data_IF_771499532731
#
_entry.id   IF_771499532731
#
_cell.length_a   1.000
_cell.length_b   1.000
_cell.length_c   1.000
_cell.angle_alpha   90.00
_cell.angle_beta   90.00
_cell.angle_gamma   90.00
#
_symmetry.space_group_name_H-M   'P 1'
#
loop_
_entity.id
_entity.type
_entity.pdbx_description
1 polymer ?
#
# COMPACT_ATOMS: atom_id res chain seq x y z
N UNK A 1 18.67 1.56 -17.57
CA UNK A 1 18.22 0.30 -17.19
C UNK A 1 16.61 -0.21 -17.02
N UNK A 2 16.38 -0.67 -17.81
CA UNK A 2 14.48 -1.60 -18.04
C UNK A 2 14.51 -2.40 -16.84
N UNK A 3 13.74 -2.34 -16.26
CA UNK A 3 12.84 -3.24 -15.16
C UNK A 3 11.72 -4.12 -15.70
N UNK A 4 12.61 -5.52 -15.79
CA UNK A 4 11.61 -6.42 -16.18
C UNK A 4 11.23 -6.68 -14.57
N UNK A 5 9.13 -6.73 -14.47
CA UNK A 5 8.69 -6.76 -13.42
C UNK A 5 8.06 -7.76 -14.64
N UNK A 6 8.71 -9.29 -14.05
CA UNK A 6 7.52 -10.50 -14.42
C UNK A 6 6.88 -10.55 -13.65
N UNK A 7 5.24 -10.51 -13.07
CA UNK A 7 4.42 -10.79 -12.34
C UNK A 7 4.21 -12.77 -12.35
N UNK A 8 3.81 -12.80 -10.80
CA UNK A 8 3.87 -14.38 -10.53
C UNK A 8 2.74 -15.30 -11.44
N UNK A 9 1.64 -14.62 -11.55
CA UNK A 9 0.57 -15.28 -12.74
C UNK A 9 1.71 -15.26 -14.61
N UNK A 10 2.76 -14.80 -14.84
CA UNK A 10 3.50 -14.23 -15.93
C UNK A 10 4.38 -15.84 -15.87
N UNK A 11 5.32 -15.90 -14.82
CA UNK A 11 6.26 -17.11 -14.08
C UNK A 11 5.29 -18.05 -14.44
N UNK A 12 4.23 -18.42 -13.87
CA UNK A 12 3.42 -19.35 -13.81
C UNK A 12 2.86 -19.92 -14.95
N UNK A 13 2.15 -18.92 -15.87
CA UNK A 13 1.84 -19.22 -17.43
C UNK A 13 3.07 -20.09 -18.00
N UNK A 14 4.82 -19.17 -17.87
CA UNK A 14 5.95 -19.27 -19.03
C UNK A 14 6.22 -20.99 -18.69
N UNK A 15 6.19 -21.38 -16.47
CA UNK A 15 6.46 -22.54 -16.27
C UNK A 15 5.48 -23.34 -16.99
N UNK A 16 4.24 -23.47 -17.34
CA UNK A 16 2.98 -24.14 -17.57
C UNK A 16 3.74 -24.50 -19.51
N UNK A 17 3.27 -23.73 -20.08
CA UNK A 17 3.80 -23.49 -21.48
C UNK A 17 5.11 -24.28 -21.85
N UNK A 18 6.75 -24.21 -21.01
CA UNK A 18 7.48 -25.09 -21.32
C UNK A 18 7.39 -26.29 -21.43
N UNK A 19 6.59 -26.44 -20.32
CA UNK A 19 6.32 -28.26 -19.70
C UNK A 19 5.46 -28.53 -21.19
N UNK A 20 4.91 -27.39 -21.67
CA UNK A 20 4.19 -28.42 -22.44
C UNK A 20 5.35 -28.47 -23.94
N UNK A 21 5.87 -27.84 -23.97
CA UNK A 21 6.64 -27.09 -25.08
C UNK A 21 8.06 -28.84 -24.98
N UNK A 22 8.26 -29.16 -24.00
CA UNK A 22 8.93 -30.35 -23.79
C UNK A 22 8.34 -31.76 -23.94
N UNK A 23 7.12 -31.68 -23.81
CA UNK A 23 6.32 -33.01 -24.34
C UNK A 23 6.37 -33.18 -25.40
N UNK A 24 6.16 -32.25 -26.29
CA UNK A 24 6.20 -31.99 -27.69
C UNK A 24 7.31 -32.23 -28.47
N UNK A 25 8.38 -31.67 -27.65
CA UNK A 25 9.91 -32.09 -28.17
C UNK A 25 10.19 -33.79 -27.74
N UNK A 26 10.02 -34.21 -26.93
CA UNK A 26 10.21 -35.74 -26.52
C UNK A 26 8.91 -36.56 -27.44
N UNK A 27 8.11 -36.19 -27.54
CA UNK A 27 7.05 -36.98 -29.20
C UNK A 27 7.77 -36.71 -30.16
N UNK A 28 8.41 -35.58 -30.63
CA UNK A 28 8.95 -35.67 -31.79
C UNK A 28 10.26 -36.51 -31.93
N UNK A 29 11.22 -36.32 -30.97
CA UNK A 29 12.34 -36.91 -30.65
C UNK A 29 11.50 -38.89 -30.75
N UNK A 30 10.86 -39.63 -30.53
CA UNK A 30 10.32 -40.56 -30.42
C UNK A 30 9.95 -40.85 -31.49
N UNK A 31 9.46 -39.89 -32.09
CA UNK A 31 8.99 -40.36 -33.19
C UNK A 31 10.32 -40.46 -34.38
N UNK A 32 11.34 -39.67 -34.13
CA UNK A 32 13.08 -39.89 -35.18
C UNK A 32 13.17 -40.90 -35.04
N UNK A 33 13.37 -41.73 -33.27
CA UNK A 33 14.15 -42.73 -32.52
C UNK A 33 13.16 -43.67 -33.76
N UNK A 34 11.91 -43.89 -33.97
CA UNK A 34 11.56 -45.21 -34.77
C UNK A 34 11.42 -44.85 -35.87
N UNK A 35 11.84 -43.66 -36.64
CA UNK A 35 12.36 -43.88 -38.46
C UNK A 35 13.96 -43.93 -38.51
N UNK A 36 14.60 -43.48 -37.42
CA UNK A 36 16.16 -44.72 -36.91
C UNK A 36 15.90 -45.73 -37.17
N UNK A 37 15.19 -46.25 -36.42
CA UNK A 37 15.17 -48.08 -36.13
C UNK A 37 14.36 -49.20 -37.29
N UNK A 38 13.90 -48.19 -37.98
CA UNK A 38 13.52 -48.37 -39.48
C UNK A 38 14.31 -47.92 -40.72
N UNK A 39 15.16 -47.20 -40.63
CA UNK A 39 15.80 -46.52 -41.91
C UNK A 39 17.01 -47.80 -42.33
N UNK A 40 17.67 -48.35 -43.64
CA UNK A 40 18.07 -48.76 -43.96
C UNK A 40 19.25 -48.38 -45.07
N UNK A 41 19.62 -47.45 -44.98
CA UNK A 41 20.05 -46.36 -45.58
C UNK A 41 21.07 -45.87 -44.85
N UNK A 42 22.42 -45.42 -45.48
CA UNK A 42 23.42 -44.60 -43.99
C UNK A 42 22.93 -43.78 -44.28
N UNK A 43 22.64 -42.85 -45.66
CA UNK A 43 22.49 -41.77 -45.52
C UNK A 43 21.22 -40.81 -44.83
N UNK A 44 19.88 -41.61 -44.66
CA UNK A 44 18.96 -41.77 -43.87
C UNK A 44 18.96 -41.53 -42.24
N UNK A 45 20.26 -42.34 -41.94
CA UNK A 45 20.56 -42.86 -40.89
C UNK A 45 21.22 -41.44 -40.10
N UNK A 46 22.17 -41.20 -41.27
CA UNK A 46 23.25 -40.18 -40.37
C UNK A 46 22.21 -38.56 -40.27
N UNK A 47 21.26 -38.23 -41.06
CA UNK A 47 20.30 -37.30 -41.15
C UNK A 47 19.07 -37.14 -40.36
N UNK A 48 18.77 -38.10 -39.88
CA UNK A 48 17.74 -38.43 -38.75
C UNK A 48 18.92 -38.45 -37.26
N UNK A 49 20.13 -38.96 -37.38
CA UNK A 49 20.85 -39.12 -35.84
C UNK A 49 21.35 -37.31 -36.37
N UNK A 50 21.62 -36.27 -36.86
CA UNK A 50 21.78 -35.00 -37.03
C UNK A 50 20.12 -34.10 -36.60
N UNK A 51 18.96 -34.27 -36.92
CA UNK A 51 17.85 -34.01 -36.55
C UNK A 51 17.92 -34.34 -34.64
N UNK A 52 17.84 -35.61 -34.17
CA UNK A 52 18.04 -36.36 -33.48
C UNK A 52 18.83 -35.39 -31.90
N UNK A 53 20.15 -35.38 -32.91
CA UNK A 53 21.18 -34.75 -31.90
C UNK A 53 20.29 -32.57 -31.75
N UNK A 54 19.37 -32.08 -32.48
CA UNK A 54 19.15 -30.86 -32.52
C UNK A 54 17.95 -31.05 -31.75
N UNK A 55 17.17 -31.90 -31.94
CA UNK A 55 15.91 -32.33 -30.72
C UNK A 55 16.26 -32.08 -29.23
N UNK A 56 17.16 -33.42 -29.07
CA UNK A 56 18.11 -33.75 -27.49
C UNK A 56 18.13 -32.13 -26.96
N UNK A 57 19.04 -31.25 -28.07
CA UNK A 57 19.46 -29.87 -27.05
C UNK A 57 18.79 -29.13 -27.18
N UNK A 58 17.98 -28.78 -27.92
CA UNK A 58 16.22 -28.31 -27.54
C UNK A 58 15.88 -28.58 -26.14
N UNK A 59 15.59 -29.83 -25.96
CA UNK A 59 15.10 -30.72 -24.66
C UNK A 59 15.66 -30.57 -23.88
N UNK A 60 17.56 -30.22 -23.83
CA UNK A 60 18.51 -30.16 -22.50
C UNK A 60 18.56 -28.96 -22.09
N UNK A 61 17.46 -27.39 -22.95
CA UNK A 61 18.01 -26.32 -22.98
C UNK A 61 16.45 -25.86 -22.12
N UNK A 62 15.34 -26.42 -22.89
CA UNK A 62 14.10 -26.18 -22.35
C UNK A 62 14.01 -26.61 -20.87
N UNK A 63 14.41 -28.07 -20.32
CA UNK A 63 14.57 -28.68 -19.40
C UNK A 63 15.31 -27.91 -18.09
N UNK A 64 16.54 -26.74 -18.69
CA UNK A 64 17.13 -26.37 -18.09
C UNK A 64 16.54 -24.76 -17.33
N UNK A 65 16.14 -24.63 -18.51
CA UNK A 65 15.16 -23.56 -17.98
C UNK A 65 13.52 -23.46 -17.28
N UNK A 66 12.99 -24.58 -17.40
CA UNK A 66 11.96 -25.11 -16.48
C UNK A 66 12.75 -25.31 -15.14
N UNK A 67 14.09 -25.66 -14.76
CA UNK A 67 14.34 -25.92 -13.73
C UNK A 67 14.48 -24.38 -12.81
N UNK A 68 14.92 -23.58 -13.64
CA UNK A 68 15.14 -21.50 -13.50
C UNK A 68 13.53 -21.36 -13.06
N UNK A 69 12.72 -21.41 -14.02
CA UNK A 69 11.24 -21.39 -13.85
C UNK A 69 10.38 -21.71 -12.78
N UNK A 70 10.84 -22.97 -12.34
CA UNK A 70 10.42 -23.47 -10.92
C UNK A 70 10.64 -23.22 -9.28
N UNK A 71 12.27 -22.63 -9.57
CA UNK A 71 12.65 -22.17 -8.48
C UNK A 71 11.67 -20.35 -8.07
N UNK A 72 11.19 -20.02 -9.21
CA UNK A 72 10.72 -18.82 -8.96
C UNK A 72 9.42 -18.58 -8.67
N UNK A 73 8.29 -19.93 -8.52
CA UNK A 73 7.25 -19.92 -8.80
C UNK A 73 6.71 -20.60 -7.03
N UNK A 74 8.45 -21.46 -6.70
CA UNK A 74 8.47 -21.71 -5.48
C UNK A 74 8.19 -21.00 -4.02
N UNK A 75 8.68 -19.99 -4.42
CA UNK A 75 8.63 -18.84 -3.15
C UNK A 75 7.78 -17.38 -3.78
N UNK A 76 7.20 -16.82 -3.71
CA UNK A 76 6.48 -15.45 -3.26
C UNK A 76 7.08 -14.62 -2.07
N UNK A 77 8.17 -13.81 -1.66
CA UNK A 77 8.06 -13.28 -0.81
C UNK A 77 7.25 -11.54 -0.55
N UNK A 78 6.31 -11.96 0.37
CA UNK A 78 5.68 -10.40 0.79
C UNK A 78 6.17 -9.73 1.54
N UNK A 79 6.40 -8.25 1.47
CA UNK A 79 6.78 -7.29 2.21
C UNK A 79 5.58 -6.73 2.43
N UNK A 80 4.89 -6.84 3.80
CA UNK A 80 4.63 -5.61 4.56
C UNK A 80 5.19 -4.53 4.92
N UNK A 81 4.78 -3.32 5.18
CA UNK A 81 5.80 -2.02 5.97
C UNK A 81 4.41 -1.54 6.46
N UNK A 82 4.07 -2.15 7.69
CA UNK A 82 2.75 -1.19 8.70
C UNK A 82 3.16 0.14 8.92
N UNK A 83 2.76 1.34 8.07
CA UNK A 83 2.90 2.57 8.74
C UNK A 83 2.29 2.75 10.36
N UNK A 84 3.19 3.18 11.37
CA UNK A 84 2.74 3.54 12.43
C UNK A 84 1.50 4.86 12.83
N UNK A 85 0.39 4.62 12.35
CA UNK A 85 -0.08 5.67 13.28
C UNK A 85 -0.24 6.84 13.90
N UNK A 86 -0.41 7.86 13.85
CA UNK A 86 0.11 9.18 14.82
C UNK A 86 -1.23 9.12 16.19
N UNK A 87 -0.26 8.59 16.97
CA UNK A 87 -1.50 8.38 18.57
C UNK A 87 -1.28 9.58 19.06
N UNK A 88 -2.40 10.59 18.79
CA UNK A 88 -2.48 11.68 19.58
C UNK A 88 -3.12 11.88 21.34
N UNK A 89 -2.46 12.05 22.26
CA UNK A 89 -2.91 12.08 23.41
C UNK A 89 -4.42 12.33 23.59
N UNK A 90 -5.49 12.47 24.52
CA UNK A 90 -6.31 12.98 24.92
C UNK A 90 -6.54 14.68 24.16
N UNK A 91 -8.32 15.40 24.10
CA UNK A 91 -7.68 16.72 24.11
C UNK A 91 -7.85 17.26 25.90
N UNK A 92 -7.30 18.28 25.75
CA UNK A 92 -6.79 19.03 26.99
C UNK A 92 -7.39 20.27 27.01
N UNK A 93 -8.02 21.23 27.44
CA UNK A 93 -8.30 22.68 27.28
C UNK A 93 -8.14 23.31 28.72
N UNK A 94 -7.85 24.52 28.53
CA UNK A 94 -7.41 25.28 29.42
C UNK A 94 -7.80 26.68 29.30
N UNK A 95 -8.94 27.33 30.28
CA UNK A 95 -9.24 28.48 29.65
C UNK A 95 -8.92 30.01 30.50
N UNK A 96 -8.40 30.99 29.89
CA UNK A 96 -8.38 32.00 30.91
C UNK A 96 -9.32 33.40 30.48
N UNK A 97 -9.58 33.86 31.35
CA UNK A 97 -10.79 35.04 31.38
C UNK A 97 -10.10 36.13 32.49
N UNK A 98 -10.19 37.56 32.01
CA UNK A 98 -9.73 38.70 32.85
C UNK A 98 -10.05 39.80 31.98
N UNK A 99 -10.97 40.81 32.88
CA UNK A 99 -10.78 40.97 34.65
C UNK A 99 -12.12 39.73 34.16
N UNK A 100 -12.79 39.23 35.70
CA UNK A 100 -13.61 38.61 36.32
C UNK A 100 -14.50 39.64 37.07
N UNK A 101 -14.38 40.74 37.34
CA UNK A 101 -15.29 41.78 37.93
C UNK A 101 -14.65 43.59 37.83
N UNK A 102 -15.95 44.78 37.53
CA UNK A 102 -15.67 45.62 37.47
C UNK A 102 -16.33 46.35 37.23
N UNK A 103 -16.58 47.64 37.00
CA UNK A 103 -17.61 48.37 36.21
C UNK A 103 -17.88 48.57 34.74
N UNK A 104 -18.99 48.32 34.60
CA UNK A 104 -20.18 48.42 33.12
C UNK A 104 -19.91 49.74 32.27
N UNK A 105 -19.54 49.26 31.15
CA UNK A 105 -19.41 48.43 30.51
C UNK A 105 -17.59 47.74 30.58
N UNK A 106 -17.81 46.56 31.03
CA UNK A 106 -17.06 45.26 31.00
C UNK A 106 -16.29 45.17 30.49
N UNK A 107 -15.12 44.88 29.83
CA UNK A 107 -14.57 44.52 28.35
C UNK A 107 -13.64 43.34 29.13
N UNK A 108 -13.93 42.00 28.85
CA UNK A 108 -13.17 40.87 29.71
C UNK A 108 -12.39 39.87 28.21
N UNK A 109 -11.39 40.04 28.09
CA UNK A 109 -10.50 38.88 27.32
C UNK A 109 -10.60 37.77 28.07
N UNK A 110 -11.06 36.56 26.67
CA UNK A 110 -10.64 35.00 26.83
C UNK A 110 -10.23 34.49 25.95
N UNK A 111 -9.48 33.55 26.38
CA UNK A 111 -8.75 32.66 25.30
C UNK A 111 -8.25 31.25 25.82
N UNK A 112 -8.32 30.34 24.99
CA UNK A 112 -8.41 28.91 24.88
C UNK A 112 -7.14 28.45 24.89
N UNK A 113 -6.76 27.37 25.61
CA UNK A 113 -5.34 26.62 25.27
C UNK A 113 -5.72 25.12 25.27
N UNK A 114 -5.64 24.69 24.21
CA UNK A 114 -5.47 22.78 23.42
C UNK A 114 -4.54 22.69 23.61
N UNK A 115 -4.35 21.41 24.21
CA UNK A 115 -3.71 20.14 23.37
C UNK A 115 -3.72 18.67 23.50
N UNK A 116 -2.90 18.35 22.60
CA UNK A 116 -3.59 16.73 22.14
C UNK A 116 -4.77 17.13 21.42
N UNK A 117 -5.57 15.80 20.92
CA UNK A 117 -6.47 15.62 20.34
C UNK A 117 -6.35 15.62 18.62
N UNK A 118 -6.98 16.36 17.32
CA UNK A 118 -6.77 16.20 16.48
C UNK A 118 -6.35 17.63 15.90
N UNK A 119 -5.20 18.11 15.55
CA UNK A 119 -5.07 19.59 15.36
C UNK A 119 -6.42 19.93 13.99
N UNK A 120 -6.98 20.99 14.42
CA UNK A 120 -8.53 21.43 13.50
C UNK A 120 -9.76 21.69 14.89
N UNK A 121 -8.88 22.96 15.54
CA UNK A 121 -9.88 22.70 16.55
C UNK A 121 -10.98 23.79 16.32
N UNK A 122 -12.07 23.69 17.48
CA UNK A 122 -13.20 24.51 16.97
C UNK A 122 -13.60 25.47 18.54
N UNK A 123 -13.47 26.12 18.52
CA UNK A 123 -13.31 26.99 19.79
C UNK A 123 -14.94 27.99 19.88
N UNK A 124 -15.89 27.64 20.44
CA UNK A 124 -17.11 28.43 21.20
C UNK A 124 -17.19 29.19 22.14
N UNK A 125 -17.73 30.27 21.86
CA UNK A 125 -17.71 30.90 23.55
C UNK A 125 -19.40 31.56 23.55
N UNK A 126 -20.55 31.40 24.76
CA UNK A 126 -21.42 31.32 25.02
C UNK A 126 -21.41 32.58 26.17
N UNK A 127 -21.35 33.54 26.38
CA UNK A 127 -21.20 34.92 27.09
C UNK A 127 -22.48 34.86 28.22
N UNK A 128 -23.36 34.39 27.88
CA UNK A 128 -23.97 34.41 29.17
C UNK A 128 -25.33 35.31 29.41
N UNK A 129 -25.04 36.65 28.05
CA UNK A 129 -25.45 37.88 28.31
C UNK A 129 -26.61 37.81 27.10
N UNK A 130 -26.70 36.92 26.25
CA UNK A 130 -27.38 36.05 24.85
C UNK A 130 -26.47 36.05 23.78
N UNK A 131 -25.50 36.73 23.93
CA UNK A 131 -24.11 36.54 22.59
C UNK A 131 -23.14 35.42 22.64
N UNK A 132 -22.80 34.77 21.47
CA UNK A 132 -22.04 34.27 21.11
C UNK A 132 -21.11 34.55 20.43
N UNK A 133 -19.99 33.73 20.45
CA UNK A 133 -18.53 34.09 19.52
C UNK A 133 -17.93 32.79 19.56
N UNK A 134 -16.91 32.99 18.32
CA UNK A 134 -15.80 32.23 17.92
C UNK A 134 -14.76 32.44 17.65
N UNK A 135 -14.09 31.49 17.89
CA UNK A 135 -12.25 31.66 17.28
C UNK A 135 -11.26 31.36 18.86
N UNK A 136 -10.24 31.55 18.64
CA UNK A 136 -9.18 30.62 20.04
C UNK A 136 -9.30 31.85 21.23
N UNK A 137 -9.11 33.36 20.74
CA UNK A 137 -8.73 34.43 21.59
C UNK A 137 -10.03 35.41 21.25
N UNK A 138 -10.48 35.65 22.23
CA UNK A 138 -11.76 37.14 21.68
C UNK A 138 -11.83 38.00 23.09
N UNK A 139 -12.68 39.21 22.94
CA UNK A 139 -12.40 40.23 23.44
C UNK A 139 -13.94 40.04 23.46
N UNK A 140 -14.93 40.27 24.58
CA UNK A 140 -16.20 40.79 24.69
C UNK A 140 -16.70 41.87 25.97
N UNK A 141 -17.79 42.36 25.40
CA UNK A 141 -18.06 43.58 26.56
C UNK A 141 -19.14 43.46 26.94
N UNK A 142 -19.29 43.41 28.38
CA UNK A 142 -20.69 43.47 28.98
C UNK A 142 -20.86 44.64 29.44
N UNK A 143 -22.06 45.21 28.81
CA UNK A 143 -22.71 46.22 28.63
C UNK A 143 -23.83 46.86 29.95
N UNK A 144 -24.02 46.09 30.13
CA UNK A 144 -24.95 45.73 31.34
C UNK A 144 -24.64 44.93 32.80
N UNK A 145 -25.40 45.63 34.09
CA UNK A 145 -25.33 45.15 34.95
C UNK A 145 -25.53 43.53 35.81
N UNK A 146 -24.72 42.76 36.08
CA UNK A 146 -25.34 41.23 36.10
C UNK A 146 -24.38 40.03 36.70
N UNK A 147 -24.48 39.16 36.78
CA UNK A 147 -24.06 37.93 37.02
C UNK A 147 -23.68 37.27 35.41
N UNK A 148 -22.55 36.75 34.65
CA UNK A 148 -22.71 36.33 33.44
C UNK A 148 -21.79 34.46 33.56
N UNK A 149 -22.68 34.01 33.45
CA UNK A 149 -22.21 32.53 33.11
C UNK A 149 -21.53 32.28 31.73
N UNK A 150 -20.16 32.28 31.76
CA UNK A 150 -19.86 32.01 30.34
C UNK A 150 -19.06 30.35 29.95
N UNK A 151 -19.57 29.98 28.99
CA UNK A 151 -19.17 28.76 29.28
C UNK A 151 -19.01 28.55 27.75
N UNK A 152 -17.85 27.57 27.86
CA UNK A 152 -16.44 27.44 26.19
C UNK A 152 -16.77 26.03 26.13
N UNK A 153 -16.76 25.53 24.83
CA UNK A 153 -16.48 24.33 24.05
C UNK A 153 -15.58 24.58 22.91
N UNK A 154 -14.58 23.35 23.56
CA UNK A 154 -13.53 23.51 22.13
C UNK A 154 -13.87 21.26 21.76
N UNK A 155 -13.41 21.55 20.58
CA UNK A 155 -14.02 20.29 19.96
C UNK A 155 -12.58 20.37 19.06
N UNK A 156 -11.97 19.39 18.72
CA UNK A 156 -11.38 18.55 17.98
C UNK A 156 -11.54 17.91 16.77
#
# INVERSE_FOLDING_TARGET
MTNFVSTSNDVTIKYTDMNATLQSLLTERDAFVRLLSQSTRLNTTIAIEGYLQGVDAQINSVQSEILQTRRLIDYATITATFARGLVMPPLSVKVVASPLKGATPLSVTFRAFEKGGVPGYFVYYNFGDGTAAQGEALIHTYTKVGDYNTTISVTD
#
